data_IF_310557260469
#
_entry.id   IF_310557260469
#
_cell.length_a   1.000
_cell.length_b   1.000
_cell.length_c   1.000
_cell.angle_alpha   90.00
_cell.angle_beta   90.00
_cell.angle_gamma   90.00
#
_symmetry.space_group_name_H-M   'P 1'
#
loop_
_entity.id
_entity.type
_entity.pdbx_description
1 polymer ?
#
# COMPACT_ATOMS: atom_id res chain seq x y z
N UNK A 1 -27.88 37.51 7.13
CA UNK A 1 -27.65 36.72 6.30
C UNK A 1 -26.59 37.68 5.51
N UNK A 2 -25.08 37.22 5.47
CA UNK A 2 -24.88 37.83 4.30
C UNK A 2 -23.78 36.58 3.42
N UNK A 3 -24.79 36.65 2.27
CA UNK A 3 -23.98 35.53 1.21
C UNK A 3 -22.34 36.39 0.64
N UNK A 4 -21.60 35.87 1.47
CA UNK A 4 -19.71 35.90 0.50
C UNK A 4 -20.31 35.19 -0.63
N UNK A 5 -20.12 36.06 -1.99
CA UNK A 5 -19.95 35.45 -3.34
C UNK A 5 -18.43 35.22 -3.20
N UNK A 6 -17.85 33.92 -3.67
CA UNK A 6 -16.76 33.64 -3.89
C UNK A 6 -16.67 33.57 -5.59
N UNK A 7 -15.93 34.98 -6.33
CA UNK A 7 -15.62 34.15 -7.14
C UNK A 7 -14.28 33.41 -7.64
N UNK A 8 -14.27 32.81 -8.74
CA UNK A 8 -13.23 31.67 -8.70
C UNK A 8 -12.19 32.49 -8.94
N UNK A 9 -11.64 31.43 -7.75
CA UNK A 9 -9.72 31.87 -7.32
C UNK A 9 -9.04 31.18 -8.57
N UNK A 10 -8.46 32.15 -9.46
CA UNK A 10 -7.42 31.30 -10.71
C UNK A 10 -6.38 30.93 -9.95
N UNK A 11 -5.55 31.35 -9.06
CA UNK A 11 -5.05 30.37 -8.36
C UNK A 11 -4.65 29.44 -7.72
N UNK A 12 -6.10 28.78 -7.36
CA UNK A 12 -6.17 27.31 -6.53
C UNK A 12 -5.79 25.93 -7.20
N UNK A 13 -4.92 25.27 -6.97
CA UNK A 13 -4.86 23.84 -8.03
C UNK A 13 -5.52 22.93 -7.41
N UNK A 14 -6.10 22.07 -7.76
CA UNK A 14 -6.54 20.99 -7.32
C UNK A 14 -6.47 20.44 -6.18
N UNK A 15 -6.93 19.79 -5.44
CA UNK A 15 -6.21 18.79 -3.78
C UNK A 15 -6.13 17.76 -3.93
N UNK A 16 -5.11 17.25 -4.32
CA UNK A 16 -4.83 15.31 -4.35
C UNK A 16 -4.06 15.20 -2.97
N UNK A 17 -5.06 13.59 -2.56
CA UNK A 17 -4.00 13.12 -1.14
C UNK A 17 -3.62 11.66 -1.67
N UNK A 18 -2.72 11.82 -1.25
CA UNK A 18 -1.91 10.19 -1.22
C UNK A 18 -1.36 9.76 -0.18
N UNK A 19 -2.04 8.17 0.18
CA UNK A 19 -1.71 7.14 1.49
C UNK A 19 -0.57 6.30 0.66
N UNK A 20 0.93 6.61 0.92
CA UNK A 20 2.05 5.74 0.95
C UNK A 20 1.73 4.86 2.31
N UNK A 21 2.55 3.39 1.65
CA UNK A 21 3.31 2.54 2.55
C UNK A 21 3.22 1.49 1.97
N UNK A 22 4.28 0.82 2.83
CA UNK A 22 4.13 -0.82 2.53
C UNK A 22 3.36 -1.58 2.72
N UNK A 23 2.97 -3.22 1.55
CA UNK A 23 1.57 -3.62 2.26
C UNK A 23 1.39 -4.03 3.48
N UNK A 24 0.35 -3.69 3.97
CA UNK A 24 0.02 -4.57 5.48
C UNK A 24 -0.24 -3.41 6.35
N UNK A 25 0.73 -1.87 5.80
CA UNK A 25 0.71 -0.73 7.05
C UNK A 25 -0.71 -0.04 7.05
N UNK A 26 -1.61 -0.58 6.90
CA UNK A 26 -3.27 0.05 7.66
C UNK A 26 -3.38 1.21 6.11
N UNK A 27 -2.91 1.38 5.29
CA UNK A 27 -3.60 2.48 4.44
C UNK A 27 -4.77 2.58 3.98
N UNK A 28 -5.40 1.18 3.36
CA UNK A 28 -7.14 1.19 3.25
C UNK A 28 -7.84 1.91 4.38
N UNK A 29 -7.44 0.79 5.28
CA UNK A 29 -8.17 1.38 6.58
C UNK A 29 -8.16 2.94 7.04
N UNK A 30 -6.92 3.89 6.66
CA UNK A 30 -6.39 4.92 6.88
C UNK A 30 -7.89 5.91 6.29
N UNK A 31 -7.51 4.92 4.55
CA UNK A 31 -8.24 5.92 3.64
C UNK A 31 -10.27 6.34 3.84
N UNK A 32 -10.35 4.89 4.59
CA UNK A 32 -11.93 4.82 4.87
C UNK A 32 -12.20 5.54 5.89
N UNK A 33 -11.11 5.44 7.13
CA UNK A 33 -11.55 6.87 8.34
C UNK A 33 -11.62 7.99 7.54
N UNK A 34 -10.79 8.29 6.73
CA UNK A 34 -10.13 9.99 5.81
C UNK A 34 -12.03 9.63 5.15
N UNK A 35 -12.47 8.92 4.57
CA UNK A 35 -14.01 9.47 3.81
C UNK A 35 -15.35 9.53 4.95
N UNK A 36 -14.75 9.07 5.57
CA UNK A 36 -15.91 9.11 6.99
C UNK A 36 -16.08 10.29 7.86
N UNK A 37 -14.78 11.27 7.75
CA UNK A 37 -14.41 12.41 8.07
C UNK A 37 -14.31 13.34 6.98
N UNK A 38 -14.45 13.28 5.55
CA UNK A 38 -14.37 13.88 4.95
C UNK A 38 -14.91 14.00 3.27
N UNK A 39 -15.26 14.63 2.55
CA UNK A 39 -16.06 13.83 1.20
C UNK A 39 -15.34 13.45 0.21
N UNK A 40 -14.32 12.10 0.22
CA UNK A 40 -13.53 11.79 -0.34
C UNK A 40 -13.84 10.47 -1.26
N UNK A 41 -13.42 10.21 -2.30
CA UNK A 41 -13.11 8.80 -3.13
C UNK A 41 -12.43 8.43 -3.01
N UNK A 42 -11.99 7.59 -2.89
CA UNK A 42 -10.82 6.23 -3.13
C UNK A 42 -10.49 6.16 -4.46
N UNK A 43 -8.85 6.26 -4.90
CA UNK A 43 -8.18 5.84 -6.11
C UNK A 43 -7.62 4.82 -5.59
N UNK A 44 -7.37 3.24 -6.03
CA UNK A 44 -6.38 2.91 -5.90
C UNK A 44 -5.32 2.82 -6.74
N UNK A 45 -3.89 2.27 -6.53
CA UNK A 45 -2.82 2.65 -6.47
C UNK A 45 -1.80 1.22 -6.54
N UNK A 46 -2.84 0.04 -6.36
CA UNK A 46 -2.06 -1.34 -5.82
C UNK A 46 -2.06 -1.63 -7.61
N UNK A 47 -1.13 -1.67 -8.36
CA UNK A 47 -1.00 -2.93 -9.67
C UNK A 47 -1.70 -4.20 -9.69
N UNK A 48 -1.85 -4.74 -8.84
CA UNK A 48 -2.03 -6.24 -8.63
C UNK A 48 -3.32 -6.17 -8.26
N UNK A 49 -4.19 -5.02 -7.50
CA UNK A 49 -5.42 -5.02 -7.15
C UNK A 49 -6.57 -4.45 -8.33
N UNK A 50 -5.94 -3.75 -9.62
CA UNK A 50 -6.84 -3.54 -10.37
C UNK A 50 -7.58 -4.75 -11.02
N UNK A 51 -7.21 -5.76 -11.22
CA UNK A 51 -7.21 -7.08 -12.30
C UNK A 51 -8.55 -7.53 -10.86
N UNK A 52 -9.73 -8.33 -11.72
CA UNK A 52 -10.70 -9.04 -10.96
C UNK A 52 -10.55 -10.21 -10.37
N UNK A 53 -11.20 -10.77 -9.75
CA UNK A 53 -10.64 -12.49 -8.82
C UNK A 53 -9.35 -12.06 -8.37
N UNK A 54 -9.20 -13.34 -7.72
CA UNK A 54 -7.86 -13.09 -6.70
C UNK A 54 -7.97 -11.91 -5.45
N UNK A 55 -9.33 -11.65 -4.67
CA UNK A 55 -9.17 -11.02 -3.95
C UNK A 55 -8.61 -11.30 -2.44
N UNK A 56 -8.57 -12.78 -2.33
CA UNK A 56 -7.99 -12.89 -0.81
C UNK A 56 -6.57 -12.60 -1.11
N UNK A 57 -5.81 -13.39 -2.24
CA UNK A 57 -4.11 -13.07 -2.52
C UNK A 57 -3.67 -11.36 -2.86
N UNK A 58 -4.68 -10.90 -3.42
CA UNK A 58 -4.55 -9.70 -3.92
C UNK A 58 -4.81 -8.58 -2.42
N UNK A 59 -5.02 -9.06 -1.52
CA UNK A 59 -6.33 -8.10 -0.51
C UNK A 59 -6.72 -7.07 -0.74
N UNK A 60 -7.38 -7.34 -1.46
CA UNK A 60 -8.73 -6.52 -2.09
C UNK A 60 -9.12 -5.99 -0.96
N UNK A 61 -9.78 -4.91 -0.74
CA UNK A 61 -10.66 -4.53 0.26
C UNK A 61 -12.41 -4.76 0.08
N UNK A 62 -12.54 -5.78 0.72
CA UNK A 62 -14.03 -6.26 0.64
C UNK A 62 -14.97 -5.03 1.13
N UNK A 63 -16.39 -5.26 -0.46
CA UNK A 63 -17.60 -4.18 -0.33
C UNK A 63 -17.99 -3.87 1.57
N UNK A 64 -18.30 -5.14 2.66
CA UNK A 64 -18.27 -4.19 3.29
C UNK A 64 -17.36 -3.20 4.30
N UNK A 65 -16.01 -3.74 4.43
CA UNK A 65 -14.81 -2.64 4.64
C UNK A 65 -14.62 -1.59 3.90
N UNK A 66 -15.10 -1.45 2.59
CA UNK A 66 -15.82 -0.22 2.24
C UNK A 66 -16.81 0.54 2.41
N UNK A 67 -17.58 0.30 3.60
CA UNK A 67 -18.41 1.06 4.13
C UNK A 67 -19.05 2.32 3.66
N UNK A 68 -19.82 1.71 2.19
CA UNK A 68 -20.17 2.39 1.30
C UNK A 68 -19.80 4.04 0.24
N UNK A 69 -18.35 3.60 0.59
CA UNK A 69 -17.17 4.71 0.25
C UNK A 69 -16.74 4.37 -0.94
N UNK A 70 -16.83 5.06 -2.21
CA UNK A 70 -16.76 5.14 -3.67
C UNK A 70 -15.07 4.61 -4.00
N UNK A 71 -14.66 3.24 -4.39
CA UNK A 71 -13.32 2.77 -4.70
C UNK A 71 -13.49 2.84 -6.14
N UNK A 72 -12.44 3.48 -6.66
CA UNK A 72 -11.67 3.50 -8.20
C UNK A 72 -10.54 2.50 -8.63
N UNK A 73 -10.51 2.10 -9.76
CA UNK A 73 -9.37 1.01 -10.32
C UNK A 73 -9.26 -0.45 -9.65
N UNK A 74 -9.82 -0.71 -8.92
CA UNK A 74 -10.00 -1.83 -7.35
C UNK A 74 -11.42 -2.65 -8.46
N UNK A 75 -10.07 -4.05 -9.13
CA UNK A 75 -11.12 -4.96 -9.92
C UNK A 75 -11.60 -4.81 -11.00
N UNK A 76 -11.38 -4.05 -11.77
CA UNK A 76 -11.62 -3.78 -13.04
C UNK A 76 -11.41 -4.05 -14.44
N UNK A 77 -10.08 -4.51 -14.68
CA UNK A 77 -9.47 -5.36 -15.99
C UNK A 77 -9.70 -6.18 -15.70
N UNK A 78 -10.60 -7.33 -16.46
CA UNK A 78 -11.19 -8.57 -16.49
C UNK A 78 -9.90 -9.51 -17.40
N UNK A 79 -9.13 -9.13 -18.45
CA UNK A 79 -8.44 -9.97 -18.34
C UNK A 79 -7.03 -10.39 -17.47
N UNK A 80 -6.87 -11.84 -17.55
CA UNK A 80 -5.48 -11.78 -16.19
C UNK A 80 -4.27 -11.70 -16.66
N UNK A 81 -3.88 -12.22 -18.47
CA UNK A 81 -2.95 -11.67 -18.70
C UNK A 81 -2.45 -10.60 -19.17
N UNK A 82 -3.40 -9.67 -19.41
CA UNK A 82 -3.40 -8.07 -19.78
C UNK A 82 -2.37 -7.32 -18.50
N UNK A 83 -1.42 -6.65 -18.95
CA UNK A 83 -0.94 -5.95 -18.35
C UNK A 83 -0.97 -4.57 -18.32
N UNK A 84 -1.17 -3.96 -16.91
CA UNK A 84 -1.94 -2.72 -16.68
C UNK A 84 -0.26 -1.77 -16.55
N UNK A 85 0.31 -0.72 -17.37
CA UNK A 85 1.59 -0.18 -17.58
C UNK A 85 1.12 1.05 -16.68
N UNK A 86 2.45 2.03 -16.73
CA UNK A 86 2.19 3.23 -16.20
C UNK A 86 1.25 4.24 -17.03
N UNK A 87 1.69 3.97 -18.35
CA UNK A 87 0.63 4.83 -18.96
C UNK A 87 -0.97 5.09 -18.55
N UNK A 88 -1.32 3.54 -19.09
CA UNK A 88 -2.56 3.59 -18.57
C UNK A 88 -2.60 3.91 -16.99
N UNK A 89 -1.89 3.82 -16.02
CA UNK A 89 -2.57 4.24 -14.79
C UNK A 89 -2.37 5.58 -14.58
N UNK A 90 -1.22 6.70 -15.35
CA UNK A 90 -1.34 7.81 -15.80
C UNK A 90 -2.73 8.15 -15.99
N UNK A 91 -2.97 7.47 -16.88
CA UNK A 91 -4.61 8.26 -17.79
C UNK A 91 -6.13 7.36 -17.06
N UNK A 92 -5.84 6.46 -16.31
CA UNK A 92 -7.03 6.08 -15.46
C UNK A 92 -6.92 7.42 -14.41
N UNK A 93 -5.76 6.89 -13.70
CA UNK A 93 -5.80 8.21 -12.23
C UNK A 93 -6.50 9.57 -12.52
N UNK A 94 -5.67 10.21 -13.74
CA UNK A 94 -5.85 11.92 -13.92
C UNK A 94 -7.40 11.62 -14.41
N UNK A 95 -7.66 11.01 -15.17
CA UNK A 95 -9.49 10.90 -15.91
C UNK A 95 -10.39 10.80 -14.38
N UNK A 96 -10.03 9.79 -13.50
CA UNK A 96 -10.39 9.71 -12.28
C UNK A 96 -10.56 11.01 -11.29
N UNK A 97 -9.69 11.14 -11.27
CA UNK A 97 -9.58 12.58 -10.59
C UNK A 97 -10.29 13.47 -11.01
N UNK A 98 -10.11 13.75 -12.15
CA UNK A 98 -11.07 14.96 -12.90
C UNK A 98 -12.59 14.75 -12.43
N UNK A 99 -13.04 13.45 -12.98
CA UNK A 99 -14.28 12.97 -12.37
C UNK A 99 -14.77 13.09 -11.17
N UNK A 100 -13.81 13.10 -9.95
CA UNK A 100 -13.91 12.98 -8.17
C UNK A 100 -14.39 14.44 -8.25
N UNK A 101 -13.23 15.49 -8.34
CA UNK A 101 -12.98 17.23 -8.50
C UNK A 101 -14.75 17.58 -9.38
N UNK A 102 -14.83 17.08 -10.45
CA UNK A 102 -16.41 17.49 -11.00
C UNK A 102 -17.74 17.03 -9.48
N UNK A 103 -17.49 16.21 -9.15
CA UNK A 103 -18.51 15.75 -7.92
C UNK A 103 -18.27 16.67 -6.96
N UNK A 104 -16.94 17.58 -6.35
CA UNK A 104 -17.00 18.17 -5.53
C UNK A 104 -16.20 17.62 -4.18
N UNK A 105 -15.76 16.43 -5.05
CA UNK A 105 -14.85 15.37 -3.83
C UNK A 105 -13.50 15.42 -3.60
N UNK A 106 -13.14 15.34 -2.56
CA UNK A 106 -11.69 14.79 -2.63
C UNK A 106 -11.18 13.97 -3.01
N UNK A 107 -10.41 13.74 -4.06
CA UNK A 107 -9.33 11.87 -4.53
C UNK A 107 -8.40 12.05 -3.49
N UNK A 108 -8.41 10.71 -2.82
CA UNK A 108 -7.49 9.92 -2.23
C UNK A 108 -7.02 9.10 -3.12
N UNK A 109 -5.59 8.72 -3.48
CA UNK A 109 -4.86 7.76 -4.18
C UNK A 109 -4.31 7.15 -2.92
N UNK A 110 -4.42 6.06 -3.20
CA UNK A 110 -4.04 4.65 -2.19
C UNK A 110 -3.69 3.01 -2.80
N UNK A 111 -2.29 2.86 -2.56
CA UNK A 111 -1.59 2.03 -2.80
C UNK A 111 -0.21 1.57 -2.78
N UNK A 112 0.08 0.57 -2.70
CA UNK A 112 1.74 0.03 -2.85
C UNK A 112 2.63 0.39 -3.91
N UNK A 113 2.00 0.69 -5.12
CA UNK A 113 2.80 0.75 -6.24
C UNK A 113 3.66 1.95 -6.73
N UNK A 114 4.36 2.05 -5.63
CA UNK A 114 5.13 3.67 -5.63
C UNK A 114 6.32 4.22 -6.80
N UNK A 115 6.53 3.02 -7.93
CA UNK A 115 7.07 3.75 -8.68
C UNK A 115 5.55 4.06 -9.99
N UNK A 116 4.32 3.89 -9.73
CA UNK A 116 3.65 4.05 -10.65
C UNK A 116 3.20 5.75 -10.22
N UNK A 117 3.02 5.45 -8.67
CA UNK A 117 2.93 6.81 -8.20
C UNK A 117 3.90 7.90 -8.92
N UNK A 118 5.59 7.88 -8.40
CA UNK A 118 6.41 8.37 -8.74
C UNK A 118 6.32 8.69 -10.31
N UNK A 119 5.56 7.91 -11.26
CA UNK A 119 5.90 8.19 -12.35
C UNK A 119 4.22 9.06 -12.86
N UNK A 120 3.56 9.12 -12.06
CA UNK A 120 2.57 10.01 -12.37
C UNK A 120 2.97 11.71 -11.81
N UNK A 121 3.48 11.57 -10.93
CA UNK A 121 3.37 13.06 -10.11
C UNK A 121 4.97 13.90 -11.14
N UNK A 122 5.58 12.81 -11.80
CA UNK A 122 7.34 13.35 -12.10
C UNK A 122 7.14 13.57 -13.41
N UNK A 123 5.87 13.63 -14.01
CA UNK A 123 5.58 13.39 -15.38
C UNK A 123 6.69 14.74 -16.08
N UNK A 124 7.04 14.34 -16.80
CA UNK A 124 7.58 15.79 -18.00
C UNK A 124 6.83 16.69 -18.14
N UNK A 125 7.91 18.00 -17.80
CA UNK A 125 7.02 19.39 -17.78
C UNK A 125 6.38 19.47 -16.54
N UNK A 126 6.39 18.82 -15.27
CA UNK A 126 5.58 18.77 -14.19
C UNK A 126 4.01 18.81 -14.32
N UNK A 127 3.94 18.04 -15.65
CA UNK A 127 2.51 18.44 -16.13
C UNK A 127 1.68 17.79 -14.74
N UNK A 128 1.67 16.97 -13.96
CA UNK A 128 1.13 16.72 -12.98
C UNK A 128 0.71 17.85 -11.65
N UNK A 129 1.75 17.97 -11.11
CA UNK A 129 2.21 18.86 -10.36
C UNK A 129 1.52 20.80 -10.87
N UNK A 130 1.25 20.92 -12.06
CA UNK A 130 0.98 22.18 -12.51
C UNK A 130 -0.52 22.08 -12.12
N UNK A 131 -1.19 21.10 -12.26
CA UNK A 131 -2.84 20.99 -12.06
C UNK A 131 -3.31 20.54 -10.83
N UNK A 132 -2.39 19.96 -10.11
CA UNK A 132 -2.93 20.17 -8.28
C UNK A 132 -1.56 19.84 -7.86
N UNK A 133 -2.63 20.01 -6.79
CA UNK A 133 -1.12 20.49 -5.27
C UNK A 133 -1.05 19.21 -4.11
N UNK A 134 -0.51 18.28 -3.80
CA UNK A 134 -0.08 16.62 -3.52
C UNK A 134 0.04 16.82 -1.70
N UNK A 135 -0.69 16.17 -1.59
CA UNK A 135 -0.87 16.16 0.15
C UNK A 135 -0.20 14.37 0.40
N UNK A 136 1.50 13.73 0.72
CA UNK A 136 1.69 12.64 0.83
C UNK A 136 1.95 12.10 2.09
N UNK A 137 1.01 11.61 2.81
CA UNK A 137 1.13 10.36 3.86
C UNK A 137 1.78 9.54 3.61
N UNK A 138 2.96 9.20 4.96
CA UNK A 138 3.02 7.64 4.08
C UNK A 138 3.14 6.99 5.87
N UNK A 139 2.49 5.90 5.80
CA UNK A 139 1.94 4.99 6.90
C UNK A 139 3.32 3.80 7.06
N UNK A 140 4.03 4.06 8.40
CA UNK A 140 5.80 3.32 8.43
C UNK A 140 5.38 2.48 9.67
N UNK A 141 5.92 1.12 9.55
CA UNK A 141 5.53 0.47 10.55
C UNK A 141 7.38 -0.08 10.70
N UNK A 142 7.59 -0.42 11.78
CA UNK A 142 9.20 -1.02 12.15
C UNK A 142 9.27 -2.25 11.52
N UNK A 143 10.25 -2.45 10.77
CA UNK A 143 10.57 -3.90 10.28
C UNK A 143 10.44 -5.40 11.15
N UNK A 144 10.95 -5.19 12.24
CA UNK A 144 10.43 -6.38 13.03
C UNK A 144 9.10 -7.02 13.15
N UNK A 145 9.18 -5.82 13.59
CA UNK A 145 6.99 -5.80 13.93
C UNK A 145 6.27 -5.88 12.34
N UNK A 146 6.56 -5.50 11.74
CA UNK A 146 5.66 -5.75 10.08
C UNK A 146 6.46 -7.09 9.50
N UNK A 147 7.53 -7.91 9.65
CA UNK A 147 7.81 -8.74 9.00
C UNK A 147 6.78 -10.19 9.84
N UNK A 148 6.96 -9.94 10.95
CA UNK A 148 5.96 -10.65 11.87
C UNK A 148 4.49 -10.74 11.70
N UNK A 149 3.72 -9.36 11.56
CA UNK A 149 2.50 -8.96 11.28
C UNK A 149 2.24 -9.51 9.67
N UNK A 150 3.23 -9.22 8.96
CA UNK A 150 2.83 -10.00 7.19
C UNK A 150 2.54 -11.28 7.14
N UNK A 151 3.73 -11.97 7.75
CA UNK A 151 3.50 -13.54 7.85
C UNK A 151 2.37 -13.93 8.74
N UNK A 152 1.73 -13.67 9.56
CA UNK A 152 0.40 -14.02 10.15
C UNK A 152 -0.71 -13.62 9.29
N UNK A 153 0.02 -12.57 8.54
CA UNK A 153 -1.80 -11.88 7.83
C UNK A 153 -1.26 -13.18 6.50
N UNK A 154 -0.65 -13.70 5.95
CA UNK A 154 -0.23 -14.84 5.00
C UNK A 154 -1.19 -15.79 5.70
N UNK A 155 -0.75 -16.35 6.75
CA UNK A 155 -1.61 -17.30 7.65
C UNK A 155 -3.07 -17.06 7.81
N UNK A 156 -3.71 -16.21 8.11
CA UNK A 156 -4.71 -15.71 7.73
C UNK A 156 -5.70 -15.45 6.63
N UNK A 157 -4.68 -15.64 5.58
CA UNK A 157 -5.70 -15.66 4.19
C UNK A 157 -5.55 -16.83 3.69
N UNK A 158 -4.60 -17.53 4.13
CA UNK A 158 -4.59 -19.03 3.59
C UNK A 158 -5.76 -19.64 4.25
N UNK A 159 -5.94 -19.31 5.63
CA UNK A 159 -7.02 -19.41 6.16
C UNK A 159 -8.60 -19.17 5.82
N UNK A 160 -8.54 -17.64 5.40
CA UNK A 160 -9.57 -17.77 4.06
C UNK A 160 -10.29 -17.97 2.91
N UNK A 161 -8.85 -18.97 2.66
CA UNK A 161 -9.07 -19.60 1.61
C UNK A 161 -8.84 -19.34 0.32
N UNK A 162 -7.15 -18.49 0.46
CA UNK A 162 -5.97 -18.02 -0.48
C UNK A 162 -5.66 -19.22 -1.67
N UNK A 163 -5.41 -20.25 -1.16
CA UNK A 163 -5.27 -21.50 -1.90
C UNK A 163 -6.05 -22.23 -2.59
N UNK A 164 -7.59 -22.21 -2.35
CA UNK A 164 -8.82 -22.76 -3.38
C UNK A 164 -8.94 -21.53 -4.09
N UNK A 165 -8.97 -20.02 -3.86
CA UNK A 165 -8.86 -19.21 -4.78
C UNK A 165 -7.52 -19.09 -6.25
N UNK A 166 -6.64 -19.36 -5.78
CA UNK A 166 -5.25 -19.85 -6.75
C UNK A 166 -5.74 -20.71 -7.53
N UNK A 167 -6.02 -22.04 -6.70
CA UNK A 167 -6.34 -23.02 -7.55
C UNK A 167 -7.36 -23.02 -8.62
N UNK A 168 -8.35 -22.24 -8.04
CA UNK A 168 -9.88 -21.85 -9.66
C UNK A 168 -8.77 -21.22 -10.50
N UNK A 169 -7.69 -20.67 -10.44
CA UNK A 169 -7.40 -19.76 -11.66
C UNK A 169 -5.74 -20.94 -12.10
N UNK A 170 -5.26 -21.65 -11.62
CA UNK A 170 -4.29 -22.38 -11.46
C UNK A 170 -4.68 -22.58 -13.04
N UNK A 171 -2.98 -23.06 -14.01
CA UNK A 171 -2.69 -23.11 -14.72
C UNK A 171 -1.30 -23.31 -15.39
N UNK A 172 -1.24 -24.47 -16.17
CA UNK A 172 0.02 -25.51 -16.16
C UNK A 172 1.11 -24.45 -16.78
N UNK A 173 2.37 -24.12 -17.00
CA UNK A 173 3.11 -23.51 -18.08
C UNK A 173 2.48 -21.94 -17.75
N UNK A 174 1.69 -21.16 -17.36
CA UNK A 174 1.24 -20.09 -17.49
C UNK A 174 2.45 -18.81 -16.74
N UNK A 175 2.99 -17.93 -17.32
CA UNK A 175 3.68 -16.93 -17.60
C UNK A 175 3.23 -15.93 -16.67
N UNK A 176 3.56 -16.54 -15.38
CA UNK A 176 4.11 -15.46 -14.28
C UNK A 176 4.24 -14.19 -14.40
N UNK A 177 5.12 -13.49 -15.55
CA UNK A 177 5.74 -12.49 -15.11
C UNK A 177 4.76 -11.38 -15.96
N UNK A 178 3.31 -11.83 -16.06
CA UNK A 178 2.47 -10.97 -16.69
C UNK A 178 0.82 -10.64 -15.72
N UNK A 179 0.43 -9.69 -16.05
CA UNK A 179 -0.87 -9.28 -15.19
C UNK A 179 -1.44 -9.62 -14.13
N UNK A 180 -2.69 -10.50 -13.75
CA UNK A 180 -2.99 -10.83 -12.19
C UNK A 180 -1.92 -11.64 -11.90
N UNK A 181 -0.83 -12.66 -12.49
CA UNK A 181 -0.37 -13.76 -12.17
C UNK A 181 1.17 -13.55 -11.49
N UNK A 182 1.68 -12.29 -11.27
CA UNK A 182 2.12 -11.93 -10.80
C UNK A 182 2.38 -11.38 -9.46
N UNK A 183 1.10 -11.61 -8.92
CA UNK A 183 0.40 -11.43 -7.69
C UNK A 183 1.32 -12.39 -6.72
N UNK A 184 2.11 -12.26 -5.39
CA UNK A 184 2.92 -12.94 -4.70
C UNK A 184 2.01 -13.95 -3.80
N UNK A 185 1.87 -15.09 -4.20
CA UNK A 185 1.27 -16.59 -3.74
C UNK A 185 0.84 -17.14 -4.97
N UNK A 186 1.25 -16.74 -5.91
CA UNK A 186 0.47 -17.21 -7.23
C UNK A 186 1.46 -18.46 -8.06
N UNK A 187 2.81 -17.81 -8.21
CA UNK A 187 3.50 -18.63 -8.44
C UNK A 187 4.58 -19.64 -7.40
N UNK A 188 3.86 -18.91 -6.68
CA UNK A 188 4.81 -19.81 -5.01
C UNK A 188 3.65 -21.30 -4.82
N UNK A 189 2.92 -21.12 -5.42
CA UNK A 189 1.84 -22.35 -5.07
C UNK A 189 1.92 -23.37 -6.03
N UNK A 190 2.36 -22.83 -7.29
CA UNK A 190 2.97 -23.88 -8.78
C UNK A 190 3.18 -25.18 -8.33
N UNK A 191 4.11 -24.80 -7.26
CA UNK A 191 5.07 -26.46 -7.04
C UNK A 191 3.84 -27.41 -6.41
N UNK A 192 3.10 -26.90 -5.68
CA UNK A 192 2.03 -27.66 -4.99
C UNK A 192 0.94 -28.38 -5.70
N UNK A 193 0.41 -27.35 -6.78
CA UNK A 193 -0.54 -27.89 -7.29
C UNK A 193 0.07 -28.55 -8.90
N UNK A 194 1.11 -28.95 -9.19
CA UNK A 194 1.46 -29.74 -9.53
C UNK A 194 1.83 -30.85 -9.18
N UNK A 195 1.87 -31.17 -8.16
CA UNK A 195 2.03 -32.03 -7.28
C UNK A 195 1.00 -32.95 -7.22
N UNK A 196 -0.01 -32.09 -6.73
CA UNK A 196 -1.52 -32.29 -6.57
C UNK A 196 -2.06 -32.78 -7.46
N UNK A 197 -2.09 -32.46 -9.10
CA UNK A 197 -2.66 -33.08 -10.24
C UNK A 197 -1.86 -34.55 -11.04
N UNK A 198 -0.94 -34.57 -10.50
CA UNK A 198 -0.08 -35.41 -10.96
C UNK A 198 -0.52 -36.91 -9.79
N UNK A 199 -0.95 -36.53 -8.81
CA UNK A 199 -1.26 -38.00 -8.37
C UNK A 199 0.40 -39.20 -7.36
N UNK A 200 1.24 -38.42 -7.60
CA UNK A 200 2.47 -39.02 -6.75
C UNK A 200 2.17 -39.29 -5.33
N UNK A 201 1.84 -40.54 -5.30
CA UNK A 201 1.76 -40.96 -4.13
C UNK A 201 3.03 -41.04 -3.03
N UNK A 202 4.37 -41.01 -3.19
CA UNK A 202 5.44 -40.34 -2.83
C UNK A 202 5.78 -38.82 -2.66
N UNK A 203 4.59 -38.10 -2.78
CA UNK A 203 5.14 -36.79 -2.56
C UNK A 203 4.00 -36.13 -1.69
N UNK A 204 5.29 -35.96 -0.61
CA UNK A 204 4.25 -35.25 0.96
C UNK A 204 3.84 -34.00 0.71
N UNK A 205 2.71 -33.70 -0.06
CA UNK A 205 1.84 -32.37 -0.64
C UNK A 205 1.57 -31.38 0.71
N UNK A 206 1.62 -31.97 2.06
CA UNK A 206 1.47 -31.45 2.84
C UNK A 206 2.68 -30.34 3.30
N UNK A 207 3.90 -30.94 3.43
CA UNK A 207 5.28 -30.36 3.15
C UNK A 207 5.83 -29.42 2.15
N UNK A 208 4.83 -29.56 1.37
CA UNK A 208 4.88 -28.90 -0.52
C UNK A 208 3.94 -27.69 -0.25
N UNK A 209 3.02 -27.42 0.43
CA UNK A 209 1.88 -26.51 0.51
C UNK A 209 2.61 -25.49 1.67
N UNK A 210 3.10 -25.84 2.59
CA UNK A 210 3.93 -25.43 4.02
C UNK A 210 5.17 -24.64 3.07
N UNK A 211 6.28 -25.01 2.19
CA UNK A 211 6.76 -24.79 1.76
C UNK A 211 6.51 -23.48 0.98
N UNK A 212 5.65 -23.84 -0.09
CA UNK A 212 4.80 -23.09 -0.98
C UNK A 212 4.47 -21.64 -0.16
N UNK A 213 3.62 -22.00 1.18
CA UNK A 213 3.50 -20.24 2.18
C UNK A 213 4.28 -19.78 2.95
N UNK A 214 6.02 -20.68 3.08
CA UNK A 214 6.59 -19.88 3.60
C UNK A 214 7.49 -18.58 2.83
N UNK A 215 7.24 -19.80 1.61
CA UNK A 215 8.07 -18.63 0.34
C UNK A 215 6.95 -17.53 0.06
N UNK A 216 6.13 -17.64 0.31
CA UNK A 216 4.74 -16.29 0.15
C UNK A 216 4.87 -15.67 1.23
N UNK A 217 5.28 -15.98 2.31
CA UNK A 217 6.00 -15.25 3.44
C UNK A 217 7.23 -14.18 3.14
N UNK A 218 8.23 -14.99 2.49
CA UNK A 218 9.31 -14.53 2.77
C UNK A 218 9.36 -13.46 1.16
N UNK A 219 8.47 -13.50 0.22
CA UNK A 219 8.41 -12.77 -1.03
C UNK A 219 7.63 -11.04 -0.31
N UNK A 220 6.47 -11.84 0.52
CA UNK A 220 5.95 -10.62 0.77
C UNK A 220 7.20 -9.67 2.05
N UNK A 221 7.78 -10.24 2.37
CA UNK A 221 8.83 -9.48 3.42
C UNK A 221 9.84 -8.25 2.13
N UNK A 222 10.14 -9.41 1.13
CA UNK A 222 11.40 -8.60 0.41
C UNK A 222 10.26 -7.73 -0.34
N UNK A 223 9.52 -7.90 -0.66
CA UNK A 223 8.25 -6.67 -0.94
C UNK A 223 8.30 -5.61 0.13
N UNK A 224 7.87 -5.83 1.19
CA UNK A 224 7.86 -4.63 1.95
C UNK A 224 8.98 -4.00 1.99
N UNK A 225 10.41 -4.20 2.12
CA UNK A 225 11.82 -4.11 2.00
C UNK A 225 11.75 -3.12 0.54
N UNK A 226 11.61 -3.47 -0.31
CA UNK A 226 11.28 -2.84 -1.88
C UNK A 226 10.79 -1.74 -1.81
N UNK A 227 9.54 -1.23 -1.00
CA UNK A 227 9.04 -0.79 -0.64
C UNK A 227 8.77 0.13 0.05
N UNK A 228 9.80 -0.04 1.41
CA UNK A 228 10.06 0.94 1.51
C UNK A 228 11.15 2.14 1.33
N UNK A 229 12.44 0.84 1.05
CA UNK A 229 13.17 1.49 -0.03
C UNK A 229 13.19 2.86 -0.89
N UNK A 230 11.56 2.73 -1.49
CA UNK A 230 11.47 2.82 -2.68
C UNK A 230 10.75 4.43 -2.42
N UNK A 231 10.22 4.55 -0.80
CA UNK A 231 9.35 5.50 -0.58
C UNK A 231 10.69 6.47 0.27
N UNK A 232 11.08 5.81 1.02
CA UNK A 232 12.90 6.68 1.14
C UNK A 232 13.71 7.05 0.11
N UNK A 233 13.40 6.89 -1.33
CA UNK A 233 14.20 7.05 -2.35
C UNK A 233 13.02 8.40 -2.79
N UNK A 234 11.96 8.32 -2.63
CA UNK A 234 10.86 9.32 -3.17
C UNK A 234 11.30 10.83 -2.27
N UNK A 235 11.59 10.34 -0.86
CA UNK A 235 11.78 11.84 0.45
C UNK A 235 13.02 11.84 0.27
N UNK A 236 14.28 11.25 0.02
CA UNK A 236 15.47 11.50 0.31
C UNK A 236 16.24 11.71 -0.51
N UNK A 237 16.29 11.46 -2.29
CA UNK A 237 16.55 11.92 -2.92
C UNK A 237 15.89 12.64 -3.94
N UNK A 238 14.34 12.56 -4.09
CA UNK A 238 13.48 13.34 -4.98
C UNK A 238 12.81 14.50 -4.05
N UNK A 239 12.76 14.49 -3.11
CA UNK A 239 12.85 15.58 -1.71
C UNK A 239 11.04 16.16 -1.92
N UNK A 240 10.80 14.96 -2.22
CA UNK A 240 9.14 14.82 -1.41
C UNK A 240 8.86 15.60 -0.45
N UNK A 241 8.19 16.57 -0.27
CA UNK A 241 7.57 16.63 1.29
C UNK A 241 6.51 15.76 1.55
N UNK A 242 6.79 14.57 1.92
CA UNK A 242 6.05 13.38 2.48
C UNK A 242 5.86 13.30 4.13
N UNK A 243 4.70 13.02 5.01
CA UNK A 243 4.57 13.33 6.28
C UNK A 243 4.17 11.79 6.53
N UNK A 244 5.20 11.20 7.18
CA UNK A 244 5.89 10.20 7.64
C UNK A 244 4.82 9.73 8.87
N UNK A 245 4.11 8.84 9.17
CA UNK A 245 2.78 9.03 10.32
C UNK A 245 3.79 7.10 10.36
N UNK A 246 4.06 7.00 12.01
CA UNK A 246 4.33 6.02 12.80
C UNK A 246 3.45 4.92 13.39
N UNK A 247 3.11 4.11 12.78
CA UNK A 247 2.08 2.91 13.09
C UNK A 247 2.04 1.70 13.90
N UNK A 248 3.84 1.40 14.13
CA UNK A 248 4.35 0.75 14.93
C UNK A 248 3.46 0.00 15.97
N UNK A 249 3.29 0.95 17.59
CA UNK A 249 2.51 0.83 18.57
C UNK A 249 1.27 0.01 18.05
N UNK A 250 0.72 0.47 17.10
CA UNK A 250 -0.62 -0.35 16.65
C UNK A 250 -0.40 -1.58 16.63
N UNK A 251 0.62 -2.54 15.61
CA UNK A 251 0.67 -3.90 15.10
C UNK A 251 1.11 -4.22 16.61
N UNK A 252 2.18 -3.82 17.35
CA UNK A 252 2.14 -4.21 19.22
C UNK A 252 1.36 -4.65 19.16
N UNK A 253 -0.11 -4.06 19.65
CA UNK A 253 -1.63 -4.33 20.54
C UNK A 253 -2.37 -5.33 20.29
N UNK A 254 -3.28 -5.02 20.40
CA UNK A 254 -4.45 -6.02 20.00
C UNK A 254 -6.15 -5.73 20.92
N UNK A 255 -7.11 -5.94 19.87
CA UNK A 255 -7.93 -5.50 20.55
C UNK A 255 -8.30 -3.87 20.54
N UNK A 256 -9.15 -3.77 21.98
CA UNK A 256 -9.11 -2.28 22.26
C UNK A 256 -7.57 -1.19 21.92
N UNK A 257 -6.66 -1.67 22.84
CA UNK A 257 -5.84 -0.98 22.63
C UNK A 257 -4.86 -0.74 21.66
N UNK A 258 -5.20 -1.37 20.48
CA UNK A 258 -4.87 -1.31 19.44
C UNK A 258 -5.56 0.01 18.31
N UNK A 259 -6.86 -0.63 18.41
CA UNK A 259 -7.72 0.70 17.87
C UNK A 259 -7.75 1.91 18.51
N UNK A 260 -7.31 2.27 20.28
CA UNK A 260 -7.02 3.53 20.47
C UNK A 260 -5.81 4.03 20.43
N UNK A 261 -5.10 3.03 20.16
CA UNK A 261 -3.38 4.09 19.83
C UNK A 261 -3.54 4.12 18.05
N UNK A 262 -4.53 3.21 17.42
CA UNK A 262 -4.45 3.93 16.05
C UNK A 262 -5.36 5.49 15.67
N UNK A 263 -5.91 5.36 16.37
CA UNK A 263 -6.90 6.36 16.71
C UNK A 263 -5.66 7.86 16.91
N UNK A 264 -5.12 7.50 17.91
CA UNK A 264 -3.95 8.43 18.41
C UNK A 264 -3.04 8.80 17.79
N UNK A 265 -2.39 7.74 17.27
CA UNK A 265 -1.01 7.74 16.58
C UNK A 265 -1.20 7.57 15.10
N UNK A 266 -1.96 7.27 14.82
CA UNK A 266 -2.72 7.24 12.92
C UNK A 266 -3.63 8.07 12.61
N UNK A 267 -4.46 7.87 13.12
CA UNK A 267 -5.98 8.71 12.39
C UNK A 267 -5.71 10.53 12.60
N UNK A 268 -5.63 10.33 13.92
CA UNK A 268 -5.58 11.90 14.71
C UNK A 268 -4.63 12.74 13.72
N UNK A 269 -3.07 12.42 13.68
CA UNK A 269 -2.62 13.23 13.49
C UNK A 269 -2.65 13.12 11.89
N UNK A 270 -2.92 12.54 11.22
CA UNK A 270 -3.42 12.60 9.44
C UNK A 270 -4.73 13.21 9.31
N UNK A 271 -5.65 13.32 10.08
CA UNK A 271 -6.25 14.68 9.86
C UNK A 271 -6.04 15.84 10.33
N UNK A 272 -5.06 15.89 10.99
CA UNK A 272 -4.45 17.39 11.50
C UNK A 272 -3.89 17.68 10.27
N UNK A 273 -2.70 16.69 9.66
CA UNK A 273 -2.12 17.04 8.13
C UNK A 273 -2.65 17.69 6.82
N UNK A 274 -4.04 16.92 6.73
CA UNK A 274 -4.80 16.79 5.66
C UNK A 274 -5.40 17.78 6.19
N UNK A 275 -6.36 18.47 7.29
CA UNK A 275 -7.34 19.18 7.32
C UNK A 275 -6.22 20.83 7.21
N UNK A 276 -5.18 20.85 7.37
CA UNK A 276 -4.21 21.88 7.08
C UNK A 276 -3.95 21.85 5.73
N UNK A 277 -3.74 21.17 4.93
CA UNK A 277 -3.67 21.09 3.73
C UNK A 277 -4.96 21.44 3.19
N UNK A 278 -5.75 20.40 3.35
CA UNK A 278 -7.10 21.42 2.65
C UNK A 278 -7.64 22.75 2.74
N UNK A 279 -7.01 22.84 3.91
CA UNK A 279 -7.93 25.33 4.31
C UNK A 279 -6.03 25.67 4.06
N UNK A 280 -4.95 25.27 3.31
CA UNK A 280 -3.83 25.97 2.38
C UNK A 280 -3.14 26.82 3.84
N UNK A 281 -3.14 26.34 5.06
CA UNK A 281 -2.28 26.77 5.93
C UNK A 281 -1.43 26.41 6.09
N UNK A 282 -0.09 26.94 5.40
CA UNK A 282 1.12 26.27 5.23
C UNK A 282 2.53 27.25 5.95
N UNK A 283 1.38 27.56 7.07
CA UNK A 283 2.17 28.26 8.11
C UNK A 283 2.45 26.94 9.80
N UNK A 284 1.50 26.21 9.68
CA UNK A 284 1.43 25.39 10.64
C UNK A 284 2.42 24.10 10.35
N UNK A 285 2.16 23.53 8.82
CA UNK A 285 2.68 22.22 8.25
C UNK A 285 4.62 22.16 8.98
N UNK A 286 5.37 23.45 8.76
CA UNK A 286 6.54 23.57 9.20
C UNK A 286 7.17 23.41 10.46
N UNK A 287 5.60 23.67 11.32
CA UNK A 287 6.01 23.75 13.10
C UNK A 287 5.89 21.82 13.32
N UNK A 288 5.19 20.98 12.86
CA UNK A 288 4.75 19.60 13.01
C UNK A 288 6.14 18.97 12.96
N UNK A 289 7.05 19.28 11.90
CA UNK A 289 8.16 18.66 11.24
C UNK A 289 9.12 18.86 12.38
N UNK A 290 9.33 20.17 12.92
CA UNK A 290 10.60 20.51 13.80
C UNK A 290 10.03 19.58 15.49
N UNK A 291 9.13 19.03 15.25
CA UNK A 291 8.33 17.92 16.27
C UNK A 291 8.64 16.74 16.47
N UNK A 292 8.56 16.44 15.24
CA UNK A 292 8.50 14.93 15.03
C UNK A 292 10.25 14.32 14.68
N UNK A 293 11.14 15.57 14.01
CA UNK A 293 12.35 15.33 13.85
C UNK A 293 13.39 15.46 15.17
N UNK A 294 13.22 16.34 16.08
CA UNK A 294 13.52 15.84 17.02
C UNK A 294 13.51 14.35 18.10
N UNK A 295 12.08 13.80 17.88
CA UNK A 295 12.13 12.75 17.79
C UNK A 295 12.72 11.68 17.10
N UNK A 296 12.64 12.07 16.51
CA UNK A 296 13.60 10.94 15.21
C UNK A 296 14.97 10.57 15.43
N UNK A 297 15.69 11.89 15.91
CA UNK A 297 17.28 11.43 16.25
C UNK A 297 17.52 10.71 16.98
N UNK A 298 16.47 10.87 18.52
CA UNK A 298 16.46 9.57 19.37
C UNK A 298 16.41 7.88 19.13
N UNK A 299 15.85 7.81 17.98
CA UNK A 299 15.34 6.49 17.48
C UNK A 299 16.03 6.64 16.27
N UNK A 300 16.87 7.15 15.42
CA UNK A 300 17.65 6.53 14.52
C UNK A 300 19.02 6.05 15.22
N UNK A 301 19.42 6.04 16.28
CA UNK A 301 20.18 5.65 17.56
C UNK A 301 20.17 4.29 17.91
N UNK A 302 18.99 3.56 17.60
CA UNK A 302 18.54 2.74 17.94
C UNK A 302 18.16 1.58 17.11
N UNK A 303 17.87 2.61 15.70
CA UNK A 303 17.66 1.70 14.71
C UNK A 303 18.97 0.74 13.71
N UNK A 304 19.92 2.33 14.04
CA UNK A 304 21.19 1.67 13.30
C UNK A 304 21.85 0.55 14.26
N UNK A 305 21.35 -0.33 15.11
CA UNK A 305 21.93 -1.25 16.04
C UNK A 305 20.87 -2.08 15.58
N UNK A 306 20.03 -2.07 14.95
CA UNK A 306 18.52 -3.39 14.93
C UNK A 306 19.30 -3.95 13.39
N UNK A 307 19.38 -2.50 12.54
CA UNK A 307 19.42 -2.99 11.26
C UNK A 307 20.35 -3.52 10.38
N UNK A 308 21.65 -3.71 11.85
CA UNK A 308 23.01 -4.89 11.50
C UNK A 308 22.19 -6.18 11.47
N UNK A 309 21.66 -6.02 12.67
CA UNK A 309 20.97 -7.65 13.48
C UNK A 309 19.89 -8.45 12.25
N UNK A 310 18.91 -6.91 11.41
CA UNK A 310 18.18 -7.78 10.37
C UNK A 310 19.18 -8.14 8.76
N UNK A 311 20.33 -7.46 8.82
CA UNK A 311 21.18 -8.11 7.35
C UNK A 311 21.54 -9.39 7.87
N UNK A 312 22.23 -9.62 9.37
CA UNK A 312 22.78 -10.93 9.38
C UNK A 312 21.72 -11.95 9.58
N UNK A 313 20.33 -11.77 9.80
CA UNK A 313 19.67 -12.63 9.66
C UNK A 313 19.35 -13.13 8.24
N UNK A 314 19.61 -12.16 7.12
CA UNK A 314 19.24 -12.44 5.77
C UNK A 314 20.46 -13.00 5.31
N UNK A 315 21.17 -12.58 5.81
CA UNK A 315 23.05 -13.66 5.24
C UNK A 315 22.85 -14.75 5.57
N UNK A 316 22.40 -15.01 6.79
CA UNK A 316 22.25 -16.31 7.20
C UNK A 316 21.20 -17.45 6.81
N UNK A 317 20.42 -16.93 6.62
CA UNK A 317 19.11 -17.84 5.70
C UNK A 317 20.08 -17.81 4.14
N UNK A 318 20.55 -16.56 3.74
CA UNK A 318 20.72 -16.84 2.17
C UNK A 318 22.32 -17.85 1.68
N UNK A 319 22.97 -17.92 3.30
CA UNK A 319 24.08 -19.17 2.88
C UNK A 319 23.66 -20.58 3.79
N UNK A 320 22.20 -21.11 3.85
CA UNK A 320 21.90 -22.11 3.92
C UNK A 320 21.02 -22.26 2.46
N UNK A 321 21.90 -23.07 0.89
CA UNK A 321 21.65 -23.42 0.04
C UNK A 321 22.74 -23.32 -0.95
N UNK A 322 23.97 -24.64 -0.98
CA UNK A 322 23.99 -24.55 -2.22
C UNK A 322 23.44 -25.95 -2.84
N UNK A 323 23.49 -25.39 -4.46
CA UNK A 323 23.15 -26.80 -5.32
C UNK A 323 21.30 -26.82 -5.00
#
# INVERSE_FOLDING_TARGET
MMMSSYGPDYNNKDKVIFILGATATGKSKLSIDFASNIQAEIINSDKIQVYKGLDIVTNKMNESERQGVPHHLLGFIEDPDADFTIDDFRYHVETTIERIRERGRIPIVVGGSNTYIEALVEQPNNRFRSKYDCCFLWLDVSLPIHFEYVGKRVDQMVEAGLVDEIREMFEEGADYTRGIRRAIGVHELEPYFLAERNLDNNVDLETLLRASIEETKENTCKLVIRQLQKIQRLKNELKWEIHRIDATCVFEKSGKEAQDAWEKLVLRPSLEIVSDFLQGNNNNMRAHENKNEKRLNILRDIDSRFEMRGRELVTESLRRKPI
#
